data_IF_958320942955
#
_entry.id   IF_958320942955
#
_cell.length_a   1.000
_cell.length_b   1.000
_cell.length_c   1.000
_cell.angle_alpha   90.00
_cell.angle_beta   90.00
_cell.angle_gamma   90.00
#
_symmetry.space_group_name_H-M   'P 1'
#
loop_
_entity.id
_entity.type
_entity.pdbx_description
1 polymer ?
#
# COMPACT_ATOMS: atom_id res chain seq x y z
N UNK A 1 -14.83 50.67 -19.44
CA UNK A 1 -14.92 48.97 -19.63
C UNK A 1 -13.78 48.21 -19.36
N UNK A 2 -12.99 48.17 -18.15
CA UNK A 2 -11.91 47.33 -18.11
C UNK A 2 -11.97 45.95 -17.22
N UNK A 3 -12.03 44.91 -18.30
CA UNK A 3 -12.42 43.51 -18.01
C UNK A 3 -10.79 43.40 -17.37
N UNK A 4 -11.30 42.69 -16.40
CA UNK A 4 -9.76 41.75 -15.31
C UNK A 4 -9.81 40.43 -15.85
N UNK A 5 -9.07 40.16 -16.48
CA UNK A 5 -8.79 38.76 -16.55
C UNK A 5 -8.12 38.39 -15.29
N UNK A 6 -9.21 37.58 -14.42
CA UNK A 6 -8.09 36.41 -13.20
C UNK A 6 -7.71 35.68 -13.74
N UNK A 7 -6.77 35.70 -14.11
CA UNK A 7 -5.36 34.17 -14.68
C UNK A 7 -5.64 33.27 -13.48
N UNK A 8 -6.22 32.28 -13.18
CA UNK A 8 -6.39 31.26 -12.95
C UNK A 8 -5.37 30.24 -12.92
N UNK A 9 -4.28 30.68 -12.10
CA UNK A 9 -3.09 29.82 -11.96
C UNK A 9 -3.33 28.45 -11.52
N UNK A 10 -3.43 27.62 -12.39
CA UNK A 10 -3.47 25.40 -12.18
C UNK A 10 -1.97 26.08 -11.49
N UNK A 11 -2.06 25.27 -10.33
CA UNK A 11 -0.93 24.95 -9.43
C UNK A 11 -1.14 23.59 -9.89
N UNK A 12 0.35 22.98 -10.86
CA UNK A 12 0.72 21.60 -10.90
C UNK A 12 1.25 21.04 -9.91
N UNK A 13 0.40 20.40 -9.35
CA UNK A 13 0.42 19.60 -8.38
C UNK A 13 1.96 18.72 -9.01
N UNK A 14 2.85 18.59 -8.96
CA UNK A 14 4.03 17.62 -8.97
C UNK A 14 3.70 16.65 -8.06
N UNK A 15 3.33 15.62 -8.73
CA UNK A 15 3.48 14.11 -8.23
C UNK A 15 4.91 13.92 -8.23
N UNK A 16 5.45 14.09 -7.33
CA UNK A 16 6.39 13.04 -7.34
C UNK A 16 6.29 11.86 -7.08
N UNK A 17 6.76 10.75 -8.71
CA UNK A 17 6.52 9.38 -9.18
C UNK A 17 8.11 8.83 -8.40
N UNK A 18 8.54 8.72 -7.09
CA UNK A 18 9.22 8.31 -6.59
C UNK A 18 9.52 7.03 -7.18
N UNK A 19 10.94 6.98 -7.77
CA UNK A 19 11.23 5.57 -8.39
C UNK A 19 11.57 4.97 -7.20
N UNK A 20 11.65 3.08 -7.48
CA UNK A 20 11.37 2.81 -6.64
C UNK A 20 12.23 2.13 -5.50
N UNK A 21 13.71 2.57 -5.41
CA UNK A 21 15.08 2.07 -5.02
C UNK A 21 15.36 2.54 -3.77
N UNK A 22 14.55 4.34 -3.05
CA UNK A 22 15.21 3.95 -1.81
C UNK A 22 13.85 5.21 -1.02
N UNK A 23 12.58 4.72 -0.73
CA UNK A 23 11.58 5.23 -0.14
C UNK A 23 11.77 5.88 1.15
N UNK A 24 11.83 6.16 1.79
CA UNK A 24 12.09 6.85 3.25
C UNK A 24 11.00 7.09 3.79
N UNK A 25 10.48 6.71 4.81
CA UNK A 25 9.22 6.97 4.96
C UNK A 25 9.03 7.62 6.02
N UNK A 26 10.16 7.83 6.72
CA UNK A 26 10.07 8.70 7.95
C UNK A 26 11.04 10.29 7.13
N UNK A 27 11.54 10.29 6.12
CA UNK A 27 11.53 12.00 5.31
C UNK A 27 10.04 11.98 4.82
N UNK A 28 9.18 10.91 4.39
CA UNK A 28 7.92 11.45 4.16
C UNK A 28 7.30 12.27 5.45
N UNK A 29 7.22 11.65 6.14
CA UNK A 29 6.55 11.66 7.51
C UNK A 29 7.11 13.29 8.24
N UNK A 30 8.03 13.45 7.75
CA UNK A 30 8.81 14.89 8.10
C UNK A 30 8.16 15.86 7.16
N UNK A 31 8.43 15.55 5.75
CA UNK A 31 8.25 17.13 4.88
C UNK A 31 6.52 16.89 4.89
N UNK A 32 5.80 15.81 5.09
CA UNK A 32 3.91 15.77 5.45
C UNK A 32 4.04 16.72 6.96
N UNK A 33 4.34 16.26 7.61
CA UNK A 33 4.24 17.67 9.19
C UNK A 33 4.86 18.87 8.24
N UNK A 34 5.54 19.26 7.97
CA UNK A 34 6.09 20.42 7.64
C UNK A 34 5.13 21.28 6.83
N UNK A 35 4.49 20.83 5.66
CA UNK A 35 3.18 21.30 4.90
C UNK A 35 2.05 21.30 5.28
N UNK A 36 1.78 20.38 6.19
CA UNK A 36 0.84 20.23 7.02
C UNK A 36 0.41 21.58 7.96
N UNK A 37 1.53 21.88 8.47
CA UNK A 37 1.97 22.96 9.65
C UNK A 37 2.11 24.52 8.82
N UNK A 38 1.97 24.54 7.62
CA UNK A 38 2.09 25.66 6.61
C UNK A 38 0.72 25.91 6.47
N UNK A 39 -0.02 24.98 6.60
CA UNK A 39 -1.56 24.80 5.77
C UNK A 39 -2.09 25.77 7.18
N UNK A 40 -1.77 24.89 8.74
CA UNK A 40 -2.77 24.88 9.71
C UNK A 40 -2.81 26.11 10.85
N UNK A 41 -2.03 27.48 10.18
CA UNK A 41 -2.63 28.64 10.75
C UNK A 41 -2.27 28.42 12.51
N UNK A 42 -3.39 28.75 13.35
CA UNK A 42 -3.48 29.26 14.63
C UNK A 42 -3.66 27.74 15.31
N UNK A 43 -4.59 26.85 14.47
CA UNK A 43 -5.06 25.79 14.99
C UNK A 43 -3.95 24.07 14.76
N UNK A 44 -2.26 24.27 14.45
CA UNK A 44 -1.64 23.70 14.60
C UNK A 44 -1.56 23.44 16.44
N UNK A 45 -0.50 21.97 16.49
CA UNK A 45 -0.92 21.24 17.67
C UNK A 45 0.46 20.19 17.67
N UNK A 46 1.20 20.38 18.91
CA UNK A 46 1.92 19.15 18.69
C UNK A 46 1.05 18.13 18.72
N UNK A 47 0.34 17.64 19.29
CA UNK A 47 -0.74 16.60 19.07
C UNK A 47 -0.99 16.59 17.44
N UNK A 48 -1.09 17.37 16.72
CA UNK A 48 -1.75 17.31 15.57
C UNK A 48 -0.50 16.85 14.38
N UNK A 49 0.82 17.51 14.74
CA UNK A 49 1.80 17.09 14.37
C UNK A 49 2.14 15.58 14.49
N UNK A 50 1.97 15.07 15.53
CA UNK A 50 2.53 13.77 16.27
C UNK A 50 1.49 12.87 14.99
N UNK A 51 -0.01 13.06 15.21
CA UNK A 51 -0.51 12.24 14.76
C UNK A 51 -0.81 12.14 13.08
N UNK A 52 -0.73 13.86 12.69
CA UNK A 52 0.31 13.48 10.91
C UNK A 52 1.38 13.05 10.56
N UNK A 53 2.48 12.57 11.41
CA UNK A 53 3.41 12.17 10.98
C UNK A 53 2.75 10.59 10.86
N UNK A 54 2.40 9.88 12.03
CA UNK A 54 2.47 8.61 11.98
C UNK A 54 1.25 8.11 11.09
N UNK A 55 -0.02 9.01 10.53
CA UNK A 55 -0.48 8.86 9.83
C UNK A 55 0.39 8.93 8.28
N UNK A 56 0.82 9.88 7.93
CA UNK A 56 2.08 10.01 6.69
C UNK A 56 2.80 8.60 6.58
N UNK A 57 3.51 7.85 7.80
CA UNK A 57 4.37 7.20 8.05
C UNK A 57 3.39 6.34 7.58
N UNK A 58 2.24 5.76 7.79
CA UNK A 58 1.55 4.66 7.96
C UNK A 58 1.19 3.97 6.89
N UNK A 59 0.63 5.43 6.00
CA UNK A 59 0.37 5.58 4.33
C UNK A 59 1.58 4.95 3.10
N UNK A 60 2.61 6.08 4.00
CA UNK A 60 3.95 5.32 3.16
C UNK A 60 3.98 3.82 3.42
N UNK A 61 4.74 2.80 4.57
CA UNK A 61 4.80 1.82 5.15
C UNK A 61 3.71 1.13 4.45
N UNK A 62 2.38 1.19 4.19
CA UNK A 62 1.48 0.08 3.51
C UNK A 62 1.73 0.36 2.19
N UNK A 63 1.98 1.27 1.30
CA UNK A 63 2.46 2.11 -0.07
C UNK A 63 3.95 0.67 -0.05
N UNK A 64 4.53 0.96 0.51
CA UNK A 64 6.02 0.22 0.42
C UNK A 64 6.09 -1.18 0.32
N UNK A 65 4.68 -2.15 1.76
CA UNK A 65 4.31 -3.32 1.93
C UNK A 65 3.83 -4.21 0.15
N UNK A 66 3.35 -3.55 0.05
CA UNK A 66 2.79 -3.85 -1.42
C UNK A 66 3.53 -3.86 -2.87
N UNK A 67 4.11 -2.83 -2.32
CA UNK A 67 5.46 -2.81 -3.45
C UNK A 67 6.48 -4.15 -3.38
N UNK A 68 6.65 -4.23 -2.14
CA UNK A 68 7.48 -6.03 -2.05
C UNK A 68 6.71 -7.00 -1.79
N UNK A 69 5.44 -6.87 -2.21
CA UNK A 69 4.47 -7.91 -1.81
C UNK A 69 3.58 -8.42 -3.59
N UNK A 70 4.31 -8.05 -4.62
CA UNK A 70 4.17 -7.83 -5.89
C UNK A 70 3.36 -9.30 -6.53
N UNK A 71 2.27 -9.22 -6.78
CA UNK A 71 1.95 -11.02 -7.12
C UNK A 71 2.69 -11.79 -7.87
N UNK A 72 3.31 -12.55 -7.67
CA UNK A 72 3.58 -13.37 -8.42
C UNK A 72 2.68 -14.32 -8.92
N UNK A 73 2.97 -13.91 -10.61
CA UNK A 73 1.85 -15.04 -11.59
C UNK A 73 1.71 -16.45 -10.94
N UNK A 74 0.84 -16.78 -10.90
CA UNK A 74 0.73 -18.32 -10.34
C UNK A 74 1.26 -18.94 -11.33
N UNK A 75 2.59 -19.52 -11.61
CA UNK A 75 3.44 -20.59 -12.37
C UNK A 75 2.37 -21.41 -12.34
N UNK A 76 1.89 -22.00 -13.56
CA UNK A 76 1.15 -23.19 -13.56
C UNK A 76 2.49 -24.26 -13.33
N UNK A 77 3.07 -24.61 -12.62
CA UNK A 77 3.94 -25.44 -12.01
C UNK A 77 2.48 -26.60 -11.52
N UNK A 78 2.59 -27.72 -12.25
CA UNK A 78 1.23 -28.72 -12.07
C UNK A 78 2.73 -29.44 -10.30
N UNK A 79 2.59 -29.00 -9.46
CA UNK A 79 3.63 -29.57 -8.57
C UNK A 79 2.79 -30.70 -7.91
N UNK A 80 3.14 -31.88 -8.67
CA UNK A 80 2.88 -33.08 -7.95
C UNK A 80 2.78 -33.07 -6.22
N UNK A 81 2.11 -33.17 -5.60
CA UNK A 81 1.49 -33.75 -3.90
C UNK A 81 2.78 -33.10 -3.35
N UNK A 82 3.64 -32.41 -3.22
CA UNK A 82 4.85 -32.43 -1.77
C UNK A 82 4.29 -31.46 -1.01
N UNK A 83 4.70 -32.09 0.29
CA UNK A 83 3.71 -31.07 1.36
C UNK A 83 4.98 -30.06 1.62
N UNK A 84 4.11 -28.92 1.53
CA UNK A 84 5.08 -27.26 2.31
C UNK A 84 5.21 -27.43 3.84
N UNK A 85 6.35 -27.39 4.51
CA UNK A 85 6.66 -26.84 5.79
C UNK A 85 6.09 -25.49 5.66
N UNK A 86 4.96 -25.28 6.64
CA UNK A 86 4.98 -23.85 6.55
C UNK A 86 4.86 -23.44 8.62
N UNK A 87 5.74 -22.62 9.23
CA UNK A 87 6.29 -22.49 10.40
C UNK A 87 6.32 -24.24 11.49
N UNK A 88 6.76 -25.07 10.86
CA UNK A 88 7.04 -26.56 11.48
C UNK A 88 5.59 -26.95 11.64
N UNK A 89 4.25 -26.95 10.63
CA UNK A 89 3.26 -27.28 10.49
C UNK A 89 3.85 -27.65 8.79
N UNK A 90 3.22 -29.20 8.96
CA UNK A 90 3.25 -30.02 7.44
C UNK A 90 1.88 -29.51 7.09
N UNK A 91 1.94 -29.42 5.84
CA UNK A 91 0.58 -28.51 4.88
C UNK A 91 0.68 -29.58 3.68
N UNK A 92 0.02 -29.98 3.72
CA UNK A 92 -0.49 -30.88 2.18
C UNK A 92 -1.52 -30.22 1.27
N UNK A 93 -1.42 -29.43 -0.30
CA UNK A 93 -2.39 -28.88 -0.94
C UNK A 93 -3.52 -30.15 -1.00
N UNK A 94 -4.50 -29.52 -1.12
CA UNK A 94 -5.88 -30.30 -1.54
C UNK A 94 -5.76 -30.22 -2.95
N UNK A 95 -6.09 -31.20 -3.25
CA UNK A 95 -6.39 -31.20 -5.09
C UNK A 95 -7.74 -30.61 -5.38
N UNK A 96 -7.68 -29.57 -6.47
CA UNK A 96 -8.70 -29.40 -6.97
C UNK A 96 -8.60 -27.48 -6.51
N UNK A 97 -9.28 -26.22 -7.74
CA UNK A 97 -9.53 -25.23 -7.56
C UNK A 97 -9.48 -24.51 -6.37
N UNK A 98 -9.00 -23.64 -5.67
CA UNK A 98 -9.03 -22.87 -4.40
C UNK A 98 -10.56 -22.34 -4.14
N UNK A 99 -11.38 -22.31 -5.14
CA UNK A 99 -13.03 -21.44 -5.30
C UNK A 99 -13.92 -22.62 -4.73
N UNK A 100 -13.70 -23.93 -4.92
CA UNK A 100 -14.46 -25.18 -4.68
C UNK A 100 -14.70 -25.84 -2.58
N UNK A 101 -15.68 -25.54 -1.79
CA UNK A 101 -15.62 -25.78 -0.76
C UNK A 101 -15.25 -27.46 -0.63
N UNK A 102 -14.44 -27.85 0.52
CA UNK A 102 -13.58 -29.39 0.75
C UNK A 102 -14.75 -30.23 0.68
N UNK A 103 -16.05 -29.81 0.75
CA UNK A 103 -17.02 -31.17 1.22
C UNK A 103 -18.17 -30.86 -0.87
N UNK A 104 -17.63 -30.35 -1.22
CA UNK A 104 -18.09 -30.06 -2.61
C UNK A 104 -17.15 -31.49 -3.87
N UNK A 105 -16.00 -32.01 -3.23
CA UNK A 105 -14.93 -32.41 -3.80
C UNK A 105 -15.25 -34.00 -3.89
N UNK A 106 -16.60 -34.58 -3.37
CA UNK A 106 -16.43 -36.12 -3.27
C UNK A 106 -17.36 -36.05 -4.28
N UNK A 107 -16.73 -37.09 -5.46
CA UNK A 107 -17.07 -37.92 -6.16
C UNK A 107 -17.74 -39.53 -5.22
N UNK A 108 -19.03 -39.30 -5.62
CA UNK A 108 -20.14 -39.93 -5.23
C UNK A 108 -20.68 -41.37 -5.98
N UNK A 109 -20.04 -41.91 -5.89
CA UNK A 109 -20.11 -43.62 -6.66
C UNK A 109 -21.88 -43.75 -6.01
#
# INVERSE_FOLDING_TARGET
>A
MQRVVMGMALATVSCHFALADDISCEQIADETVIEMKAGANDWWSEDIARMAGMAAASACFKTRSRLTTAPREPSRSESDGESADFMGLKVKPLSGPPSRKPYERRDRD
#
